data_IF_424221208790
#
_entry.id   IF_424221208790
#
_cell.length_a   1.000
_cell.length_b   1.000
_cell.length_c   1.000
_cell.angle_alpha   90.00
_cell.angle_beta   90.00
_cell.angle_gamma   90.00
#
_symmetry.space_group_name_H-M   'P 1'
#
loop_
_entity.id
_entity.type
_entity.pdbx_description
1 polymer ?
#
# COMPACT_ATOMS: atom_id res chain seq x y z
N UNK A 1 -0.72 15.97 9.29
CA UNK A 1 0.98 14.94 8.84
C UNK A 1 0.68 14.80 7.06
N UNK A 2 1.46 14.84 5.98
CA UNK A 2 1.44 14.47 5.15
C UNK A 2 1.82 13.26 5.09
N UNK A 3 1.12 12.40 4.94
CA UNK A 3 1.39 10.79 4.56
C UNK A 3 2.46 10.49 3.25
N UNK A 4 3.37 10.43 3.51
CA UNK A 4 4.23 9.82 2.40
C UNK A 4 4.09 8.21 2.17
N UNK A 5 2.81 7.83 1.54
CA UNK A 5 2.51 6.43 0.73
C UNK A 5 3.83 6.52 -0.72
N UNK A 6 4.10 5.77 -0.45
CA UNK A 6 5.40 4.81 -1.21
C UNK A 6 4.87 3.95 -1.56
N UNK A 7 4.46 3.86 -3.06
CA UNK A 7 4.52 2.76 -3.97
C UNK A 7 5.62 2.27 -4.68
N UNK A 8 5.52 0.63 -4.73
CA UNK A 8 6.59 -0.36 -5.69
C UNK A 8 6.45 -1.82 -5.89
N UNK A 9 6.93 -2.27 -6.28
CA UNK A 9 6.69 -3.93 -6.86
C UNK A 9 8.02 -4.65 -6.75
N UNK A 10 7.16 -5.78 -6.61
CA UNK A 10 8.12 -7.14 -6.24
C UNK A 10 7.51 -7.80 -7.41
N UNK A 11 8.44 -9.32 -7.37
CA UNK A 11 7.61 -10.68 -8.41
C UNK A 11 7.73 -11.71 -6.96
N UNK A 12 6.54 -12.24 -7.67
CA UNK A 12 6.69 -13.73 -6.62
C UNK A 12 7.42 -14.91 -7.07
N UNK A 13 6.73 -16.23 -7.15
CA UNK A 13 7.77 -17.31 -7.15
C UNK A 13 6.94 -17.85 -8.38
N UNK A 14 5.90 -17.30 -9.08
CA UNK A 14 5.67 -17.25 -10.66
C UNK A 14 6.12 -16.44 -11.41
N UNK A 15 6.98 -15.56 -10.89
CA UNK A 15 7.38 -13.97 -11.67
C UNK A 15 6.34 -13.26 -11.74
N UNK A 16 5.02 -13.15 -11.35
CA UNK A 16 3.87 -12.19 -11.47
C UNK A 16 4.58 -10.47 -10.76
N UNK A 17 3.88 -9.84 -11.56
CA UNK A 17 4.22 -8.84 -10.85
C UNK A 17 3.21 -8.04 -9.40
N UNK A 18 3.75 -8.24 -8.33
CA UNK A 18 2.89 -7.54 -7.53
C UNK A 18 3.34 -6.58 -7.22
N UNK A 19 2.39 -5.24 -6.68
CA UNK A 19 2.33 -4.25 -6.69
C UNK A 19 2.28 -3.97 -4.99
N UNK A 20 2.94 -2.31 -4.11
CA UNK A 20 2.53 -2.75 -2.52
C UNK A 20 2.89 -0.60 -2.51
N UNK A 21 2.07 -0.51 -1.13
CA UNK A 21 1.90 0.47 -0.86
C UNK A 21 2.48 0.07 0.24
N UNK A 22 3.80 1.82 1.28
CA UNK A 22 3.78 1.49 2.18
C UNK A 22 3.66 2.92 2.83
N UNK A 23 3.21 2.83 4.46
CA UNK A 23 3.13 3.95 5.20
C UNK A 23 4.26 3.95 6.21
N UNK A 24 5.34 4.84 6.22
CA UNK A 24 6.41 4.63 7.24
C UNK A 24 6.29 5.34 8.31
N UNK A 25 5.98 4.89 9.63
CA UNK A 25 6.31 5.45 10.66
C UNK A 25 7.25 6.13 10.92
N UNK A 26 6.61 7.61 11.35
CA UNK A 26 8.08 8.50 11.68
C UNK A 26 8.86 8.41 12.59
N UNK A 27 8.23 7.72 13.33
CA UNK A 27 9.22 7.13 14.51
C UNK A 27 9.22 5.42 14.04
N UNK A 28 10.12 4.74 15.71
CA UNK A 28 10.62 3.31 15.41
C UNK A 28 9.13 2.98 15.74
N UNK A 29 8.75 1.56 14.94
CA UNK A 29 7.43 1.37 14.92
C UNK A 29 7.03 0.51 15.68
N UNK A 30 5.70 0.26 16.65
CA UNK A 30 5.43 -0.59 17.25
C UNK A 30 5.43 -2.33 16.48
N UNK A 31 5.08 -2.38 15.45
CA UNK A 31 5.29 -3.26 14.84
C UNK A 31 5.09 -2.92 12.96
N UNK A 32 5.14 -4.01 12.11
CA UNK A 32 4.37 -4.58 11.03
C UNK A 32 3.18 -4.96 11.11
N UNK A 33 2.14 -4.11 10.25
CA UNK A 33 0.83 -4.83 9.59
C UNK A 33 0.86 -4.85 8.35
N UNK A 34 0.56 -6.01 7.44
CA UNK A 34 0.76 -6.39 6.36
C UNK A 34 -1.01 -6.50 5.94
N UNK A 35 -1.82 -5.56 5.32
CA UNK A 35 -2.61 -5.49 4.50
C UNK A 35 -3.03 -5.84 3.46
N UNK A 36 -3.61 -7.04 2.99
CA UNK A 36 -3.74 -8.44 1.90
C UNK A 36 -5.62 -7.92 1.44
N UNK A 37 -5.51 -7.42 0.79
CA UNK A 37 -7.23 -6.67 0.23
C UNK A 37 -7.65 -8.30 -0.79
N UNK A 38 -8.95 -8.40 -0.72
CA UNK A 38 -9.69 -9.76 -1.22
C UNK A 38 -10.03 -9.03 -2.99
N UNK A 39 -10.11 -10.54 -3.77
CA UNK A 39 -10.57 -10.62 -5.28
C UNK A 39 -11.40 -9.59 -5.37
N UNK A 40 -11.28 -8.42 -6.24
CA UNK A 40 -11.97 -7.17 -7.04
C UNK A 40 -12.30 -5.94 -5.75
N UNK A 41 -11.31 -6.32 -4.66
CA UNK A 41 -11.57 -4.85 -3.72
C UNK A 41 -10.33 -3.63 -4.06
N UNK A 42 -10.71 -2.68 -4.33
CA UNK A 42 -9.36 -1.43 -4.09
C UNK A 42 -8.96 -1.69 -3.00
N UNK A 43 -8.14 -0.75 -2.65
CA UNK A 43 -7.14 -0.32 -1.22
C UNK A 43 -7.91 0.92 -0.63
N UNK A 44 -9.06 1.48 -1.09
CA UNK A 44 -9.76 2.92 -0.65
C UNK A 44 -10.90 2.01 0.61
N UNK A 45 -10.97 0.90 0.29
CA UNK A 45 -11.57 -0.07 1.60
C UNK A 45 -10.77 -0.32 2.37
N UNK A 46 -9.44 -0.31 2.35
CA UNK A 46 -8.48 -0.45 3.71
C UNK A 46 -7.78 0.94 3.99
N UNK A 47 -8.09 1.64 3.31
CA UNK A 47 -7.09 2.92 3.37
C UNK A 47 -7.64 3.47 4.57
N UNK A 48 -8.95 3.47 5.28
CA UNK A 48 -9.22 3.98 6.69
C UNK A 48 -8.52 3.52 7.79
N UNK A 49 -8.55 2.32 7.76
CA UNK A 49 -8.19 1.08 8.77
C UNK A 49 -6.59 1.18 8.83
N UNK A 50 -5.90 1.15 7.41
CA UNK A 50 -4.80 1.56 6.91
C UNK A 50 -4.19 3.00 7.84
N UNK A 51 -4.57 3.54 7.74
CA UNK A 51 -4.35 5.14 8.58
C UNK A 51 -4.33 4.93 10.41
N UNK A 52 -5.91 4.59 10.15
CA UNK A 52 -5.84 3.67 11.67
C UNK A 52 -4.92 3.42 12.66
N UNK A 53 -3.93 2.58 11.51
CA UNK A 53 -3.02 1.39 12.53
C UNK A 53 -2.14 2.22 12.25
N UNK A 54 -1.54 3.63 11.28
CA UNK A 54 -0.78 4.27 10.78
C UNK A 54 -0.69 5.51 12.53
N UNK A 55 -2.01 5.93 12.43
CA UNK A 55 -2.05 6.85 13.23
C UNK A 55 -1.51 6.42 14.63
N UNK A 56 -1.61 5.09 15.00
CA UNK A 56 -0.89 4.47 16.45
C UNK A 56 0.51 3.85 16.24
N UNK A 57 1.04 4.55 15.24
CA UNK A 57 2.72 4.22 15.33
C UNK A 57 2.92 2.35 14.57
N UNK A 58 1.85 2.14 14.12
CA UNK A 58 2.31 0.93 12.93
C UNK A 58 3.01 1.63 11.70
N UNK A 59 3.75 0.58 11.20
CA UNK A 59 4.09 0.42 9.70
C UNK A 59 3.45 -0.38 8.95
N UNK A 60 2.65 0.85 7.71
CA UNK A 60 1.63 -0.57 7.04
C UNK A 60 1.80 -0.86 5.91
N UNK A 61 1.58 -1.99 5.56
CA UNK A 61 1.76 -2.38 3.90
C UNK A 61 0.59 -2.82 3.15
N UNK A 62 0.37 -2.28 2.12
CA UNK A 62 -0.73 -2.65 1.28
C UNK A 62 -0.51 -3.36 0.25
N UNK A 63 -0.44 -4.73 -0.11
CA UNK A 63 -0.60 -5.82 -1.05
C UNK A 63 -1.88 -5.70 -2.32
N UNK A 64 -1.23 -5.20 -3.49
CA UNK A 64 -1.49 -5.54 -4.25
C UNK A 64 -1.61 -6.60 -5.21
N UNK A 65 -3.33 -7.09 -5.68
CA UNK A 65 -3.70 -8.24 -6.29
C UNK A 65 -3.31 -8.02 -8.00
N UNK A 66 -2.66 -8.82 -8.13
CA UNK A 66 -1.97 -8.50 -9.73
C UNK A 66 -3.50 -8.32 -11.15
N UNK A 67 -4.50 -7.40 -10.85
CA UNK A 67 -5.60 -7.01 -11.63
C UNK A 67 -4.99 -5.94 -12.13
N UNK A 68 -5.52 -5.80 -13.47
CA UNK A 68 -5.38 -4.44 -14.21
C UNK A 68 -5.83 -3.18 -13.82
N UNK A 69 -6.58 -3.18 -12.36
CA UNK A 69 -7.21 -1.88 -11.76
C UNK A 69 -6.24 -1.63 -10.62
N UNK A 70 -5.81 -2.52 -10.31
CA UNK A 70 -4.51 -2.24 -9.08
C UNK A 70 -3.23 -2.10 -9.81
N UNK A 71 -2.96 -2.12 -11.27
CA UNK A 71 -1.73 -1.51 -11.81
C UNK A 71 -2.34 0.47 -11.75
N UNK A 72 -3.49 0.32 -12.30
CA UNK A 72 -4.02 1.34 -11.96
C UNK A 72 -4.37 2.56 -11.55
N UNK A 73 -4.53 1.67 -10.36
CA UNK A 73 -4.20 2.51 -8.94
C UNK A 73 -3.12 2.87 -8.63
N UNK A 74 -1.89 2.17 -8.68
CA UNK A 74 -0.65 2.13 -8.98
C UNK A 74 0.04 3.56 -9.59
N UNK A 75 -0.35 3.29 -10.50
CA UNK A 75 -0.44 4.60 -12.19
C UNK A 75 -0.67 6.03 -11.34
N UNK A 76 -1.70 6.01 -10.59
CA UNK A 76 -2.55 7.22 -10.31
C UNK A 76 -1.55 7.52 -9.21
N UNK A 77 -1.03 6.61 -8.05
CA UNK A 77 -1.01 7.42 -6.71
C UNK A 77 1.01 7.63 -7.43
N UNK A 78 1.24 6.97 -8.30
CA UNK A 78 3.34 7.47 -8.58
C UNK A 78 2.87 8.76 -9.34
N UNK A 79 1.75 9.20 -10.41
CA UNK A 79 1.36 10.50 -11.05
C UNK A 79 1.04 11.61 -10.09
N UNK A 80 0.77 11.46 -8.62
CA UNK A 80 0.05 12.21 -7.86
C UNK A 80 1.73 12.76 -6.60
N UNK A 81 2.55 12.34 -7.51
CA UNK A 81 3.69 12.17 -6.59
C UNK A 81 4.81 13.31 -6.88
N UNK A 82 4.63 13.39 -7.77
CA UNK A 82 5.60 14.41 -9.34
C UNK A 82 5.01 15.71 -9.64
N UNK A 83 3.67 16.30 -8.75
CA UNK A 83 3.24 17.54 -8.61
C UNK A 83 3.24 18.21 -7.14
#
# INVERSE_FOLDING_TARGET
MTETQITSTFRNQQGEKIFFGNRIAGSKPKSIAVDVHGLNSSSEYSHSFANQLHGNGYEVYTLWATTPRSRDYFMEQTASRDK
#
